data_IF_135168906674
#
_entry.id   IF_135168906674
#
_cell.length_a   1.000
_cell.length_b   1.000
_cell.length_c   1.000
_cell.angle_alpha   90.00
_cell.angle_beta   90.00
_cell.angle_gamma   90.00
#
_symmetry.space_group_name_H-M   'P 1'
#
loop_
_entity.id
_entity.type
_entity.pdbx_description
1 polymer ?
#
# COMPACT_ATOMS: atom_id res chain seq x y z
N UNK A 1 4.09 -13.14 14.85
CA UNK A 1 3.50 -12.10 13.98
C UNK A 1 4.81 -12.41 12.68
N UNK A 2 3.75 -13.13 11.61
CA UNK A 2 4.65 -12.72 10.32
C UNK A 2 4.81 -11.73 10.04
N UNK A 3 6.05 -11.43 9.74
CA UNK A 3 6.39 -10.08 8.70
C UNK A 3 5.92 -10.54 7.20
N UNK A 4 5.70 -9.43 6.76
CA UNK A 4 5.50 -9.11 5.57
C UNK A 4 6.07 -8.52 4.64
N UNK A 5 6.41 -8.59 3.28
CA UNK A 5 6.84 -7.56 2.67
C UNK A 5 5.85 -7.69 1.26
N UNK A 6 6.81 -6.60 0.50
CA UNK A 6 6.04 -6.24 -0.79
C UNK A 6 6.16 -7.40 -1.93
N UNK A 7 7.69 -7.90 -1.88
CA UNK A 7 8.29 -8.62 -2.43
C UNK A 7 7.48 -10.07 -2.15
N UNK A 8 7.06 -10.19 -1.23
CA UNK A 8 6.72 -11.64 -0.96
C UNK A 8 5.06 -11.72 -1.65
N UNK A 9 4.13 -10.37 -1.15
CA UNK A 9 3.04 -10.45 -1.45
C UNK A 9 3.26 -10.52 -3.31
N UNK A 10 4.09 -9.65 -3.78
CA UNK A 10 4.27 -9.53 -5.29
C UNK A 10 4.36 -11.09 -5.75
N UNK A 11 5.27 -12.11 -5.16
CA UNK A 11 5.71 -14.02 -5.42
C UNK A 11 4.35 -14.35 -5.39
N UNK A 12 3.87 -13.87 -4.07
CA UNK A 12 2.47 -15.08 -4.26
C UNK A 12 1.35 -14.67 -5.01
N UNK A 13 1.10 -13.80 -5.33
CA UNK A 13 -0.05 -12.95 -6.11
C UNK A 13 0.51 -13.54 -7.72
N UNK A 14 1.91 -13.73 -8.16
CA UNK A 14 2.31 -14.38 -9.51
C UNK A 14 2.60 -15.58 -9.32
N UNK A 15 2.85 -16.09 -8.65
CA UNK A 15 3.06 -17.47 -8.36
C UNK A 15 1.54 -18.62 -8.41
N UNK A 16 0.66 -17.63 -7.51
CA UNK A 16 -0.71 -18.00 -7.79
C UNK A 16 -1.25 -18.24 -9.33
N UNK A 17 -1.19 -17.22 -9.63
CA UNK A 17 -1.54 -17.04 -10.90
C UNK A 17 -0.69 -17.51 -11.89
N UNK A 18 0.27 -18.30 -11.96
CA UNK A 18 1.24 -18.93 -12.95
C UNK A 18 0.91 -20.46 -12.85
N UNK A 19 0.39 -20.80 -11.21
CA UNK A 19 0.26 -22.15 -11.32
C UNK A 19 -1.33 -22.93 -11.59
N UNK A 20 -2.24 -21.57 -12.60
CA UNK A 20 -3.33 -21.64 -13.21
C UNK A 20 -3.69 -22.26 -14.34
N UNK A 21 -4.75 -23.07 -14.91
CA UNK A 21 -4.99 -23.40 -16.28
C UNK A 21 -4.39 -22.02 -17.43
N UNK A 22 -3.50 -22.34 -18.35
CA UNK A 22 -2.85 -21.48 -19.44
C UNK A 22 -4.51 -21.24 -20.19
N UNK A 23 -5.09 -22.48 -20.35
CA UNK A 23 -6.53 -22.09 -21.74
C UNK A 23 -7.17 -21.14 -20.94
N UNK A 24 -7.65 -21.05 -19.53
CA UNK A 24 -8.47 -19.92 -19.28
C UNK A 24 -7.92 -18.30 -19.55
N UNK A 25 -9.04 -17.34 -19.55
CA UNK A 25 -8.52 -16.09 -19.73
C UNK A 25 -8.01 -15.16 -19.02
N UNK A 26 -7.09 -14.23 -19.58
CA UNK A 26 -6.70 -13.62 -18.58
C UNK A 26 -7.29 -12.57 -17.69
N UNK A 27 -8.71 -12.41 -18.05
CA UNK A 27 -9.36 -11.98 -17.22
C UNK A 27 -9.74 -12.92 -15.78
N UNK A 28 -10.15 -13.85 -16.21
CA UNK A 28 -10.23 -14.86 -15.24
C UNK A 28 -9.60 -14.91 -14.51
N UNK A 29 -8.52 -15.31 -14.85
CA UNK A 29 -7.14 -15.57 -13.88
C UNK A 29 -6.54 -14.39 -13.28
N UNK A 30 -7.24 -13.11 -13.31
CA UNK A 30 -6.69 -11.68 -12.25
C UNK A 30 -8.06 -11.67 -12.26
N UNK A 31 -9.04 -11.78 -12.26
CA UNK A 31 -10.39 -12.13 -11.73
C UNK A 31 -10.11 -12.97 -9.66
N UNK A 32 -9.82 -13.86 -10.16
CA UNK A 32 -9.69 -14.92 -9.47
C UNK A 32 -8.51 -14.49 -8.36
N UNK A 33 -7.05 -14.67 -8.78
CA UNK A 33 -5.68 -14.17 -7.89
C UNK A 33 -6.15 -12.65 -7.26
N UNK A 34 -6.86 -11.80 -7.98
CA UNK A 34 -7.03 -10.75 -6.60
C UNK A 34 -8.21 -10.30 -6.74
N UNK A 35 -9.10 -11.87 -6.05
CA UNK A 35 -10.27 -11.59 -5.10
C UNK A 35 -11.30 -10.65 -5.50
N UNK A 36 -11.55 -9.78 -7.58
CA UNK A 36 -12.36 -9.24 -8.21
C UNK A 36 -13.60 -10.22 -8.50
N UNK A 37 -14.77 -9.64 -9.11
CA UNK A 37 -15.61 -10.26 -9.68
C UNK A 37 -15.83 -10.41 -11.43
N UNK A 38 -15.54 -11.54 -11.71
CA UNK A 38 -15.22 -11.98 -13.44
C UNK A 38 -15.47 -11.17 -14.14
N UNK A 39 -17.04 -10.73 -13.87
CA UNK A 39 -18.21 -10.00 -14.88
C UNK A 39 -18.14 -8.80 -14.66
N UNK A 40 -17.00 -7.93 -13.95
CA UNK A 40 -17.22 -6.71 -13.84
C UNK A 40 -15.58 -6.56 -14.11
N UNK A 41 -15.35 -5.67 -15.38
CA UNK A 41 -14.33 -5.58 -16.01
C UNK A 41 -13.66 -4.17 -15.76
N UNK A 42 -14.23 -3.58 -15.20
CA UNK A 42 -13.57 -2.02 -14.09
C UNK A 42 -13.14 -2.26 -13.11
N UNK A 43 -13.93 -3.58 -12.34
CA UNK A 43 -13.11 -3.87 -10.90
C UNK A 43 -11.59 -4.35 -11.03
N UNK A 44 -11.87 -5.51 -12.16
CA UNK A 44 -10.56 -6.32 -12.83
C UNK A 44 -9.14 -5.44 -13.29
N UNK A 45 -9.74 -4.63 -13.83
CA UNK A 45 -8.35 -3.35 -14.69
C UNK A 45 -8.48 -2.73 -13.43
N UNK A 46 -8.87 -2.21 -12.47
CA UNK A 46 -8.33 -1.58 -11.11
C UNK A 46 -7.79 -2.25 -10.02
N UNK A 47 -8.50 -3.18 -10.20
CA UNK A 47 -6.96 -4.37 -9.46
C UNK A 47 -6.03 -5.06 -9.78
N UNK A 48 -5.92 -4.87 -11.13
CA UNK A 48 -4.74 -5.18 -12.06
C UNK A 48 -3.82 -3.39 -11.57
N UNK A 49 -4.65 -2.63 -11.73
CA UNK A 49 -3.75 -1.55 -11.54
C UNK A 49 -3.05 -1.63 -10.10
N UNK A 50 -3.57 -1.84 -9.41
CA UNK A 50 -3.53 -2.38 -8.06
C UNK A 50 -2.07 -3.24 -7.64
N UNK A 51 -1.86 -4.52 -8.60
CA UNK A 51 -1.23 -5.25 -8.37
C UNK A 51 0.01 -4.41 -10.01
N UNK A 52 -0.07 -3.25 -10.41
CA UNK A 52 0.97 -2.31 -10.61
C UNK A 52 1.74 -1.66 -10.01
N UNK A 53 0.75 -0.97 -8.67
CA UNK A 53 1.52 -0.31 -7.91
C UNK A 53 2.51 -1.03 -7.02
N UNK A 54 1.99 -2.57 -6.69
CA UNK A 54 2.50 -3.64 -5.96
C UNK A 54 3.97 -3.72 -6.31
N UNK A 55 4.30 -3.30 -7.72
CA UNK A 55 5.84 -3.75 -8.13
C UNK A 55 6.36 -2.37 -8.08
N UNK A 56 5.80 -1.02 -8.23
CA UNK A 56 6.62 -0.26 -7.45
C UNK A 56 6.99 -0.33 -5.99
N UNK A 57 5.77 -0.89 -5.68
CA UNK A 57 6.25 -1.04 -4.01
C UNK A 57 7.28 -1.97 -3.84
N UNK A 58 7.41 -3.34 -4.34
CA UNK A 58 9.03 -3.95 -4.51
C UNK A 58 9.82 -3.38 -4.83
N UNK A 59 9.68 -2.18 -5.95
CA UNK A 59 11.03 -1.74 -6.17
C UNK A 59 11.57 -0.93 -5.29
N UNK A 60 11.21 0.16 -4.42
CA UNK A 60 11.06 0.94 -3.58
C UNK A 60 11.98 0.16 -2.15
N UNK A 61 11.14 -0.94 -1.97
CA UNK A 61 11.83 -2.13 -0.88
C UNK A 61 13.49 -2.47 -1.52
N UNK A 62 13.17 -2.86 -2.28
CA UNK A 62 14.52 -3.48 -3.36
C UNK A 62 15.67 -2.42 -2.81
N UNK A 63 15.23 -0.70 -3.32
CA UNK A 63 16.09 0.04 -3.42
C UNK A 63 16.47 0.64 -2.22
N UNK A 64 15.79 0.34 -1.30
CA UNK A 64 16.17 0.16 0.37
C UNK A 64 17.31 -0.43 1.17
N UNK A 65 17.44 -1.44 0.63
CA UNK A 65 18.57 -2.52 0.81
C UNK A 65 19.78 -2.64 0.95
N UNK A 66 20.09 -2.41 2.30
CA UNK A 66 21.67 -2.60 2.33
C UNK A 66 22.46 -3.41 1.55
N UNK A 67 22.53 -3.74 0.15
CA UNK A 67 23.18 -4.78 -0.57
C UNK A 67 24.32 -4.12 -1.31
N UNK A 68 25.53 -4.34 -2.01
CA UNK A 68 26.12 -3.93 -2.66
C UNK A 68 25.42 -3.74 -4.36
N UNK A 69 24.97 -4.08 -4.95
CA UNK A 69 24.15 -4.13 -6.28
C UNK A 69 22.59 -4.02 -6.22
N UNK A 70 22.52 -3.15 -6.01
CA UNK A 70 20.50 -2.92 -6.17
C UNK A 70 19.93 -3.81 -7.42
N UNK A 71 21.30 -3.32 -8.36
CA UNK A 71 20.27 -2.64 -9.77
C UNK A 71 20.24 -4.36 -10.29
N UNK A 72 20.91 -5.35 -9.84
CA UNK A 72 21.11 -6.71 -10.37
C UNK A 72 19.47 -7.42 -9.37
N UNK A 73 19.29 -6.91 -8.58
CA UNK A 73 17.47 -7.09 -8.10
C UNK A 73 16.85 -6.99 -8.84
N UNK A 74 16.72 -5.78 -9.29
CA UNK A 74 15.77 -4.60 -9.89
C UNK A 74 15.58 -5.62 -11.47
N UNK A 75 16.23 -6.30 -11.98
CA UNK A 75 16.66 -6.54 -13.19
C UNK A 75 15.27 -7.45 -13.67
N UNK A 76 15.15 -8.43 -12.56
CA UNK A 76 13.87 -9.74 -12.33
C UNK A 76 12.61 -9.17 -12.37
N UNK A 77 12.72 -7.96 -11.16
CA UNK A 77 11.29 -7.55 -11.43
C UNK A 77 10.57 -6.40 -12.70
N UNK A 78 11.53 -5.83 -13.24
CA UNK A 78 11.33 -5.68 -14.54
C UNK A 78 11.18 -5.96 -15.49
N UNK A 79 12.05 -7.44 -15.77
CA UNK A 79 11.47 -8.33 -16.92
C UNK A 79 9.87 -8.74 -16.69
N UNK A 80 9.65 -8.99 -14.98
CA UNK A 80 7.95 -9.39 -15.01
C UNK A 80 7.20 -8.23 -15.41
N UNK A 81 7.66 -7.23 -15.05
CA UNK A 81 6.14 -6.06 -15.34
C UNK A 81 6.28 -5.70 -16.77
N UNK A 82 7.65 -6.00 -17.40
CA UNK A 82 8.21 -6.24 -18.87
C UNK A 82 6.80 -6.79 -19.59
N UNK A 83 7.00 -8.03 -18.87
CA UNK A 83 6.23 -8.94 -19.79
C UNK A 83 4.90 -9.04 -19.36
N UNK A 84 4.07 -8.50 -18.18
CA UNK A 84 2.93 -8.45 -18.01
C UNK A 84 2.49 -7.41 -19.17
N UNK A 85 3.07 -6.65 -19.35
CA UNK A 85 2.81 -5.21 -20.27
C UNK A 85 2.76 -5.13 -21.35
N UNK A 86 3.45 -6.70 -22.03
CA UNK A 86 3.84 -7.02 -23.53
C UNK A 86 2.67 -7.50 -23.91
N UNK A 87 1.32 -8.18 -23.00
CA UNK A 87 0.01 -8.56 -23.50
C UNK A 87 -0.95 -7.42 -23.19
N UNK A 88 -1.90 -8.15 -23.97
CA UNK A 88 -3.48 -7.06 -23.29
C UNK A 88 -3.83 -7.51 -22.00
N UNK A 89 -4.30 -6.68 -21.44
CA UNK A 89 -4.22 -6.87 -19.60
C UNK A 89 -5.25 -7.67 -19.07
N UNK A 90 -6.08 -7.91 -20.10
CA UNK A 90 -7.11 -8.52 -19.50
C UNK A 90 -7.47 -9.41 -20.69
N UNK A 91 -7.27 -9.53 -22.21
CA UNK A 91 -7.53 -10.01 -23.34
C UNK A 91 -6.82 -11.05 -23.66
N UNK A 92 -7.13 -12.57 -24.48
CA UNK A 92 -6.55 -13.35 -24.94
C UNK A 92 -6.62 -14.99 -23.54
N UNK A 93 -5.45 -15.73 -23.87
CA UNK A 93 -5.04 -16.65 -23.15
C UNK A 93 -4.17 -16.67 -22.11
N UNK A 94 -4.68 -16.98 -20.96
CA UNK A 94 -3.25 -17.11 -19.96
C UNK A 94 -2.01 -17.82 -20.86
N UNK A 95 -1.80 -18.72 -21.32
CA UNK A 95 -0.72 -19.67 -21.46
C UNK A 95 0.42 -18.60 -22.34
N UNK A 96 -0.28 -17.22 -22.98
CA UNK A 96 0.33 -16.31 -23.65
C UNK A 96 1.32 -15.85 -22.88
N UNK A 97 0.84 -15.61 -21.59
CA UNK A 97 1.82 -14.82 -20.75
C UNK A 97 2.90 -15.59 -19.91
N UNK A 98 2.09 -16.54 -19.16
CA UNK A 98 2.77 -17.58 -17.82
C UNK A 98 3.61 -18.12 -18.00
N UNK A 99 4.59 -18.27 -19.48
CA UNK A 99 5.93 -19.05 -19.60
C UNK A 99 6.89 -17.87 -19.12
N UNK A 100 6.88 -16.77 -19.26
CA UNK A 100 8.01 -15.50 -18.92
C UNK A 100 8.00 -15.46 -17.13
N UNK A 101 7.25 -15.63 -16.22
CA UNK A 101 7.50 -15.73 -14.57
C UNK A 101 8.11 -16.78 -14.03
N UNK A 102 8.67 -18.22 -14.70
CA UNK A 102 9.05 -18.68 -13.92
C UNK A 102 10.55 -18.34 -13.45
N UNK A 103 11.01 -18.23 -14.02
CA UNK A 103 12.81 -17.72 -13.55
C UNK A 103 12.76 -16.44 -13.00
N UNK A 104 12.20 -15.49 -13.10
CA UNK A 104 11.94 -14.18 -12.47
C UNK A 104 11.28 -14.02 -10.94
N UNK A 105 10.47 -15.37 -10.81
CA UNK A 105 9.43 -15.28 -9.37
C UNK A 105 10.63 -16.01 -8.45
N UNK A 106 11.37 -16.85 -8.28
CA UNK A 106 12.35 -17.15 -7.56
C UNK A 106 13.21 -16.30 -6.83
N UNK A 107 13.46 -15.02 -7.77
CA UNK A 107 14.92 -14.14 -7.76
C UNK A 107 13.76 -13.17 -6.64
N UNK A 108 12.46 -12.84 -7.01
CA UNK A 108 11.67 -11.87 -6.21
C UNK A 108 11.70 -12.77 -4.91
N UNK A 109 11.10 -14.34 -4.72
CA UNK A 109 11.44 -14.64 -3.52
C UNK A 109 12.66 -14.50 -2.44
N UNK A 110 13.45 -14.69 -3.35
CA UNK A 110 14.98 -14.48 -2.67
C UNK A 110 15.39 -12.92 -2.28
N UNK A 111 14.74 -12.20 -3.00
CA UNK A 111 14.59 -10.79 -2.89
C UNK A 111 13.64 -10.55 -1.17
N UNK A 112 12.71 -11.00 -1.36
CA UNK A 112 11.78 -11.36 0.23
C UNK A 112 12.03 -11.27 0.88
N UNK A 113 12.97 -12.49 1.41
CA UNK A 113 13.73 -13.26 2.26
C UNK A 113 14.79 -12.48 2.50
N UNK A 114 15.48 -11.89 1.81
CA UNK A 114 16.87 -10.76 1.95
C UNK A 114 15.75 -9.32 2.77
N UNK A 115 14.70 -8.79 2.59
CA UNK A 115 14.02 -8.07 3.00
C UNK A 115 13.88 -8.27 4.32
N UNK A 116 13.37 -9.62 4.83
CA UNK A 116 12.74 -9.83 5.77
C UNK A 116 13.67 -10.19 7.24
N UNK A 117 14.97 -11.06 6.27
CA UNK A 117 15.88 -10.52 7.06
C UNK A 117 16.50 -9.51 7.69
N UNK A 118 16.55 -8.02 7.09
CA UNK A 118 16.97 -7.11 7.63
C UNK A 118 15.89 -6.61 8.85
N UNK A 119 14.67 -7.72 8.65
CA UNK A 119 13.60 -6.70 9.82
C UNK A 119 12.69 -5.24 9.34
N UNK A 120 12.55 -5.55 8.04
CA UNK A 120 12.09 -4.51 7.27
C UNK A 120 10.78 -4.71 6.74
N UNK A 121 9.99 -5.62 6.62
CA UNK A 121 8.96 -6.69 6.74
C UNK A 121 7.93 -5.38 7.51
N UNK A 122 6.15 -5.68 7.37
CA UNK A 122 5.73 -5.33 8.02
C UNK A 122 4.45 -5.88 8.79
N UNK A 123 4.10 -5.65 9.84
CA UNK A 123 2.45 -6.83 10.60
C UNK A 123 1.41 -7.02 9.33
N UNK A 124 1.09 -8.32 9.27
CA UNK A 124 -0.13 -8.40 8.40
C UNK A 124 -0.99 -8.15 9.78
N UNK A 125 -2.11 -7.61 9.43
CA UNK A 125 -3.07 -6.87 9.74
C UNK A 125 -4.60 -8.40 9.74
N UNK A 126 -4.82 -8.72 11.27
CA UNK A 126 -6.01 -9.51 11.03
C UNK A 126 -7.64 -8.75 10.23
N UNK A 127 -8.33 -9.96 10.26
CA UNK A 127 -9.58 -9.20 9.24
C UNK A 127 -10.44 -8.21 10.43
N UNK A 128 -10.00 -8.85 11.87
CA UNK A 128 -10.79 -7.63 13.11
C UNK A 128 -9.91 -6.30 12.86
N UNK A 129 -8.80 -6.26 13.11
CA UNK A 129 -8.28 -5.01 12.89
C UNK A 129 -8.63 -4.42 11.68
N UNK A 130 -8.65 -4.81 10.29
CA UNK A 130 -8.96 -4.60 9.17
C UNK A 130 -10.50 -3.91 9.59
N UNK A 131 -11.50 -4.27 10.06
CA UNK A 131 -12.62 -4.07 9.94
C UNK A 131 -12.89 -2.47 11.03
N UNK A 132 -11.94 -3.03 12.15
CA UNK A 132 -11.96 -1.31 12.96
C UNK A 132 -11.02 -0.10 12.08
N UNK A 133 -10.08 -0.18 11.14
CA UNK A 133 -9.60 0.45 10.94
C UNK A 133 -10.43 0.85 9.78
N UNK A 134 -11.31 0.31 9.52
CA UNK A 134 -12.46 0.83 8.50
C UNK A 134 -13.42 1.56 8.99
N UNK A 135 -13.54 1.60 10.16
CA UNK A 135 -14.84 1.86 11.04
C UNK A 135 -14.41 3.30 11.23
N UNK A 136 -13.45 3.21 11.61
CA UNK A 136 -12.97 4.63 12.62
C UNK A 136 -12.38 5.63 11.35
N UNK A 137 -11.85 5.10 10.49
CA UNK A 137 -11.36 6.34 9.19
C UNK A 137 -13.16 6.48 8.73
N UNK A 138 -14.06 5.75 8.03
CA UNK A 138 -15.41 6.09 8.02
C UNK A 138 -16.06 6.88 9.38
N UNK A 139 -15.87 6.74 10.22
CA UNK A 139 -16.34 7.83 11.73
C UNK A 139 -15.29 9.42 12.03
N UNK A 140 -13.87 9.08 11.49
CA UNK A 140 -13.16 10.36 11.18
C UNK A 140 -13.57 11.37 10.10
N UNK A 141 -13.76 10.73 8.77
CA UNK A 141 -14.40 11.14 7.70
C UNK A 141 -16.23 11.51 8.33
N UNK A 142 -17.12 11.59 8.38
CA UNK A 142 -17.79 11.85 8.76
C UNK A 142 -18.20 12.88 10.28
N UNK A 143 -16.90 12.86 10.94
CA UNK A 143 -16.76 14.06 11.92
C UNK A 143 -16.35 15.30 11.15
N UNK A 144 -14.94 14.93 9.93
CA UNK A 144 -14.67 16.06 9.38
C UNK A 144 -15.82 16.78 8.26
N UNK A 145 -16.27 15.77 8.05
CA UNK A 145 -17.74 16.28 7.30
C UNK A 145 -18.80 17.13 7.73
N UNK A 146 -18.75 17.20 8.82
CA UNK A 146 -19.92 17.65 9.83
C UNK A 146 -19.29 18.86 10.53
N UNK A 147 -18.06 18.68 10.69
CA UNK A 147 -17.12 20.23 10.99
C UNK A 147 -17.47 21.19 10.68
N UNK A 148 -17.52 22.43 11.67
CA UNK A 148 -17.74 24.04 10.84
C UNK A 148 -16.11 24.75 10.58
N UNK A 149 -15.27 23.50 9.82
CA UNK A 149 -13.94 24.12 9.74
C UNK A 149 -14.05 24.73 7.88
N UNK A 150 -12.96 25.18 7.90
CA UNK A 150 -12.60 25.74 6.34
C UNK A 150 -13.28 24.43 5.19
N UNK A 151 -13.49 25.09 4.07
CA UNK A 151 -14.32 24.04 3.03
C UNK A 151 -12.52 23.46 2.30
N UNK A 152 -11.64 24.09 2.23
CA UNK A 152 -10.26 23.80 1.49
C UNK A 152 -9.21 23.05 2.50
N UNK A 153 -9.67 23.15 4.11
CA UNK A 153 -9.46 21.96 5.08
C UNK A 153 -9.50 20.51 4.91
N UNK A 154 -11.36 20.73 4.96
CA UNK A 154 -11.70 19.67 4.62
C UNK A 154 -11.76 18.90 3.78
N UNK A 155 -12.28 19.28 2.66
CA UNK A 155 -11.60 18.58 0.98
C UNK A 155 -10.34 18.05 1.03
N UNK A 156 -9.14 18.77 1.55
CA UNK A 156 -7.91 18.17 1.81
C UNK A 156 -8.04 16.76 2.78
N UNK A 157 -8.48 17.05 3.93
CA UNK A 157 -8.27 16.14 4.74
C UNK A 157 -9.44 14.66 4.53
N UNK A 158 -10.35 14.70 3.74
CA UNK A 158 -11.37 13.56 3.05
C UNK A 158 -10.38 13.12 2.24
N UNK A 159 -10.07 13.93 0.93
CA UNK A 159 -8.75 13.36 -0.08
C UNK A 159 -7.56 12.44 0.47
N UNK A 160 -7.31 12.53 1.85
CA UNK A 160 -6.13 12.19 2.51
C UNK A 160 -6.48 10.81 3.29
N UNK A 161 -8.01 11.16 3.55
CA UNK A 161 -8.30 9.64 4.11
C UNK A 161 -8.79 8.95 3.24
N UNK A 162 -9.34 9.24 2.24
CA UNK A 162 -9.92 8.12 1.30
C UNK A 162 -8.65 7.50 0.59
N UNK A 163 -7.49 8.06 0.55
CA UNK A 163 -6.16 7.10 -0.08
C UNK A 163 -6.07 5.91 1.06
N UNK A 164 -5.96 6.54 2.24
CA UNK A 164 -6.15 4.93 2.86
C UNK A 164 -6.90 4.43 3.08
N UNK A 165 -8.41 4.27 2.89
CA UNK A 165 -9.54 3.98 2.67
C UNK A 165 -9.11 3.00 1.45
N UNK A 166 -8.86 3.15 0.48
CA UNK A 166 -8.97 2.82 -0.52
C UNK A 166 -7.62 1.56 -0.35
N UNK A 167 -6.63 1.91 0.46
CA UNK A 167 -5.19 1.41 0.34
C UNK A 167 -6.18 -0.05 1.89
N UNK A 168 -6.78 0.21 2.20
CA UNK A 168 -7.70 -1.18 3.24
C UNK A 168 -8.73 -1.76 2.37
N UNK A 169 -9.18 -0.97 1.37
CA UNK A 169 -9.96 -1.72 0.65
C UNK A 169 -9.28 -2.74 -0.73
N UNK A 170 -8.09 -2.26 -0.41
CA UNK A 170 -7.28 -2.78 -1.47
C UNK A 170 -6.41 -4.03 -0.69
N UNK A 171 -6.20 -4.43 0.43
CA UNK A 171 -5.33 -4.92 1.05
C UNK A 171 -4.67 -6.69 0.81
N UNK A 172 -5.85 -7.08 0.09
CA UNK A 172 -5.87 -8.53 0.16
C UNK A 172 -4.79 -8.53 -1.41
N UNK A 173 -4.76 -7.13 -2.10
CA UNK A 173 -3.22 -7.17 -3.04
C UNK A 173 -2.12 -6.05 -2.38
N UNK A 174 -2.32 -5.77 -1.96
CA UNK A 174 -0.83 -4.71 -1.24
C UNK A 174 -0.50 -5.00 -0.09
N UNK A 175 -1.43 -5.63 0.93
CA UNK A 175 -1.13 -6.34 1.83
C UNK A 175 -1.04 -4.88 3.21
N UNK A 176 -0.28 -5.37 4.30
CA UNK A 176 0.53 -4.23 5.32
C UNK A 176 1.11 -3.27 4.81
N UNK A 177 1.98 -3.82 3.61
CA UNK A 177 2.91 -2.69 3.09
C UNK A 177 2.18 -1.13 1.90
N UNK A 178 1.24 -1.76 1.38
CA UNK A 178 0.41 -0.71 0.78
C UNK A 178 -0.09 0.23 1.77
N UNK A 179 -0.45 0.05 2.90
CA UNK A 179 -1.67 0.56 4.13
C UNK A 179 -0.34 1.27 4.79
N UNK A 180 1.15 0.65 5.11
CA UNK A 180 1.79 1.53 5.98
C UNK A 180 2.80 2.76 4.96
N UNK A 181 3.02 2.51 3.23
CA UNK A 181 3.22 3.83 2.69
C UNK A 181 2.18 4.96 2.35
N UNK A 182 0.76 4.32 1.86
CA UNK A 182 -0.28 5.27 2.52
C UNK A 182 -0.25 6.30 3.08
N UNK A 183 0.03 5.55 4.43
CA UNK A 183 0.31 6.66 5.84
C UNK A 183 1.33 7.09 6.45
N UNK A 184 1.97 6.49 5.03
CA UNK A 184 3.51 7.82 5.04
C UNK A 184 3.94 8.98 4.54
N UNK A 185 2.84 8.59 3.45
CA UNK A 185 2.33 9.65 2.44
C UNK A 185 1.47 10.52 2.86
N UNK A 186 0.53 9.89 3.78
CA UNK A 186 -0.21 10.95 4.23
C UNK A 186 -0.01 11.88 5.15
N UNK A 187 0.44 11.20 6.28
CA UNK A 187 1.38 11.69 7.54
C UNK A 187 2.05 13.30 6.52
N UNK A 188 3.31 12.50 5.48
CA UNK A 188 4.00 14.08 5.18
C UNK A 188 3.21 14.98 5.07
N UNK A 189 2.06 14.48 4.20
CA UNK A 189 1.08 15.92 3.18
C UNK A 189 0.47 16.48 4.68
N UNK A 190 0.31 15.97 5.03
CA UNK A 190 -0.65 16.08 6.61
C UNK A 190 0.30 17.49 7.44
N UNK A 191 1.64 17.09 7.75
CA UNK A 191 2.27 17.48 8.04
C UNK A 191 2.91 19.11 7.47
N UNK A 192 3.41 18.80 6.10
CA UNK A 192 3.68 19.91 5.24
C UNK A 192 2.29 20.77 4.53
N UNK A 193 1.26 20.60 5.11
CA UNK A 193 0.05 21.26 4.77
C UNK A 193 -0.07 22.45 5.14
N UNK A 194 0.91 23.12 5.69
CA UNK A 194 0.81 24.78 6.36
C UNK A 194 -0.61 25.00 6.87
N UNK A 195 -1.31 24.25 7.76
CA UNK A 195 -2.54 25.01 8.25
C UNK A 195 -2.03 25.58 9.97
N UNK A 196 -1.20 26.14 10.01
CA UNK A 196 -0.59 26.88 11.67
C UNK A 196 -1.19 27.77 11.73
N UNK A 197 -1.94 28.34 10.51
CA UNK A 197 -2.60 29.75 11.12
C UNK A 197 -4.36 29.58 10.85
N UNK A 198 -4.77 28.14 11.01
CA UNK A 198 -6.09 28.13 11.30
C UNK A 198 -6.42 27.84 12.66
N UNK A 199 -7.93 28.22 12.38
CA UNK A 199 -8.76 28.17 14.00
C UNK A 199 -8.76 26.79 14.61
N UNK A 200 -8.88 27.16 15.97
CA UNK A 200 -8.55 25.83 16.88
C UNK A 200 -9.01 24.54 16.97
N UNK A 201 -10.53 24.86 16.35
CA UNK A 201 -10.83 23.40 15.86
C UNK A 201 -10.60 22.74 14.49
N UNK A 202 -10.16 23.55 13.36
CA UNK A 202 -9.41 23.48 12.72
C UNK A 202 -8.27 22.27 12.87
N UNK A 203 -7.76 23.12 13.99
CA UNK A 203 -5.80 22.17 14.58
C UNK A 203 -6.82 21.08 15.51
N UNK A 204 -7.71 21.08 16.24
CA UNK A 204 -7.91 19.55 16.69
C UNK A 204 -8.32 19.04 15.87
N UNK A 205 -9.10 19.02 14.63
CA UNK A 205 -9.53 18.03 13.97
C UNK A 205 -8.70 17.51 12.85
N UNK A 206 -7.33 18.39 12.51
CA UNK A 206 -6.32 17.94 11.86
C UNK A 206 -5.26 16.84 12.39
N UNK A 207 -5.13 17.19 13.98
CA UNK A 207 -4.46 16.31 14.75
C UNK A 207 -4.97 15.02 15.39
N UNK A 208 -6.23 14.94 15.38
CA UNK A 208 -6.99 13.51 15.78
C UNK A 208 -6.85 12.88 13.25
N UNK A 209 -6.88 13.33 12.65
CA UNK A 209 -6.46 12.97 11.40
C UNK A 209 -5.16 12.28 11.51
N UNK A 210 -3.99 13.37 11.95
CA UNK A 210 -2.81 13.13 12.36
C UNK A 210 -2.69 11.35 13.15
N UNK A 211 -3.02 11.53 14.45
CA UNK A 211 -3.18 10.65 15.00
C UNK A 211 -3.49 9.48 14.57
N UNK A 212 -4.72 9.35 13.89
CA UNK A 212 -5.26 8.13 13.17
C UNK A 212 -4.51 7.53 12.37
N UNK A 213 -3.59 8.08 11.73
CA UNK A 213 -2.41 7.95 10.69
C UNK A 213 -1.44 7.79 11.24
N UNK A 214 -1.00 7.76 12.78
CA UNK A 214 -0.05 7.49 13.41
C UNK A 214 -0.45 5.73 14.14
N UNK A 215 -1.76 5.82 14.69
CA UNK A 215 -2.22 4.62 14.76
C UNK A 215 -2.14 3.72 13.93
N UNK A 216 -2.30 3.86 12.91
CA UNK A 216 -2.19 2.96 11.73
C UNK A 216 -1.05 2.28 11.38
N UNK A 217 -0.26 3.37 11.37
CA UNK A 217 1.48 3.15 10.60
C UNK A 217 2.00 2.35 12.28
N UNK A 218 1.61 2.45 13.39
CA UNK A 218 2.13 1.52 14.59
C UNK A 218 1.40 0.01 14.58
N UNK A 219 -0.05 0.05 14.10
CA UNK A 219 -0.65 -0.92 13.70
C UNK A 219 0.02 -2.11 12.59
N UNK A 220 0.74 -1.44 11.70
CA UNK A 220 1.64 -2.03 10.75
C UNK A 220 3.24 -2.46 10.73
N UNK A 221 3.88 -1.12 11.27
CA UNK A 221 5.55 -1.51 11.82
C UNK A 221 5.60 -1.82 13.55
N UNK A 222 6.70 -2.32 13.26
CA UNK A 222 7.01 -2.73 14.74
C UNK A 222 7.82 -1.77 15.47
N UNK A 223 8.28 -0.45 14.89
CA UNK A 223 8.90 0.69 15.11
C UNK A 223 8.80 1.90 14.96
N UNK A 224 6.95 1.96 14.72
CA UNK A 224 6.41 3.47 14.19
C UNK A 224 7.62 4.33 13.48
N UNK A 225 8.13 4.40 11.82
CA UNK A 225 8.73 5.28 11.66
C UNK A 225 8.29 6.79 11.27
N UNK A 226 7.08 7.04 11.30
CA UNK A 226 6.24 8.29 11.11
C UNK A 226 6.41 8.81 12.75
N UNK A 227 6.58 8.28 13.65
CA UNK A 227 6.63 8.34 15.20
C UNK A 227 8.12 8.85 15.20
N UNK A 228 9.04 8.12 14.72
CA UNK A 228 10.50 8.62 15.06
C UNK A 228 10.40 10.12 14.19
N UNK A 229 10.20 9.73 13.42
CA UNK A 229 10.20 11.53 12.23
C UNK A 229 9.63 12.65 13.01
N UNK A 230 8.26 12.19 13.28
CA UNK A 230 7.82 13.01 14.40
C UNK A 230 8.38 13.53 15.55
N UNK A 231 9.08 12.79 16.28
CA UNK A 231 9.68 12.89 17.08
C UNK A 231 11.43 13.40 17.19
N UNK A 232 11.77 13.54 15.74
CA UNK A 232 12.99 14.26 15.28
C UNK A 232 12.36 15.69 15.09
N UNK A 233 11.78 16.20 14.10
CA UNK A 233 11.06 16.84 13.74
C UNK A 233 10.33 17.92 14.84
N UNK A 234 9.69 17.56 16.10
CA UNK A 234 8.95 18.27 16.95
C UNK A 234 9.10 19.53 17.63
N UNK A 235 10.46 20.17 17.49
CA UNK A 235 11.17 21.25 17.63
C UNK A 235 10.48 22.61 15.90
N UNK A 236 10.23 21.63 15.14
CA UNK A 236 9.80 22.41 13.91
C UNK A 236 8.35 22.39 12.96
N UNK A 237 7.77 21.49 14.04
CA UNK A 237 6.52 20.98 13.51
C UNK A 237 5.41 21.21 14.63
N UNK A 238 5.01 22.50 14.85
CA UNK A 238 3.68 23.38 15.76
C UNK A 238 2.84 22.42 16.05
N UNK A 239 2.27 21.61 14.94
CA UNK A 239 1.17 20.83 14.89
C UNK A 239 0.69 19.92 15.37
N UNK A 240 1.58 19.31 16.53
CA UNK A 240 1.37 17.47 17.10
C UNK A 240 0.73 18.32 18.30
N UNK A 241 -0.03 17.77 18.91
CA UNK A 241 -0.98 17.55 20.14
C UNK A 241 -0.01 17.15 21.32
N UNK A 242 0.46 17.95 22.66
CA UNK A 242 1.14 17.66 23.10
C UNK A 242 1.10 16.00 23.87
N UNK A 243 1.89 14.97 23.58
CA UNK A 243 2.21 13.76 23.72
C UNK A 243 1.33 13.42 25.45
#
# INVERSE_FOLDING_TARGET
MSLSSASRQLHTLLKQAQEMDGQRSIQTIWAEVLEANPSDYAEVCQKVGQLFVLFDDVEQEIRSLKVTDTDVYLVPLNNLRLSLMSHPILGGVWESVRGDFRQNLDLLAACADIVESQNRGVHELSSEELKDLRQKIGELQNEILKSDIDAEIKAFLINELRKIEASLLNYQIRGSIGVARVSEEVAGRILFSGWQGAGTAAQEIVGKAFNYVLTLDKAVRIGGSIHKLVEGLKDYLPLLPPS
#
